data_IF_214873258468
#
_entry.id   IF_214873258468
#
_cell.length_a   1.000
_cell.length_b   1.000
_cell.length_c   1.000
_cell.angle_alpha   90.00
_cell.angle_beta   90.00
_cell.angle_gamma   90.00
#
_symmetry.space_group_name_H-M   'P 1'
#
loop_
_entity.id
_entity.type
_entity.pdbx_description
1 polymer ?
#
# COMPACT_ATOMS: atom_id res chain seq x y z
N UNK A 1 -22.56 8.32 3.74
CA UNK A 1 -22.78 6.69 3.93
C UNK A 1 -21.17 6.17 4.00
N UNK A 2 -20.03 6.27 2.94
CA UNK A 2 -18.86 6.09 3.68
C UNK A 2 -18.46 6.29 5.50
N UNK A 3 -18.45 7.71 5.02
CA UNK A 3 -18.04 8.16 6.48
C UNK A 3 -18.21 8.12 7.50
N UNK A 4 -19.74 7.92 7.82
CA UNK A 4 -20.33 7.47 9.01
C UNK A 4 -20.26 5.99 8.83
N UNK A 5 -19.55 5.19 8.17
CA UNK A 5 -18.95 3.97 8.40
C UNK A 5 -18.01 3.70 8.70
N UNK A 6 -16.66 4.72 8.26
CA UNK A 6 -15.76 4.25 8.97
C UNK A 6 -15.50 4.75 10.31
N UNK A 7 -16.07 5.76 10.39
CA UNK A 7 -16.53 6.50 11.92
C UNK A 7 -16.94 5.46 13.06
N UNK A 8 -18.20 4.93 12.93
CA UNK A 8 -18.91 3.95 13.57
C UNK A 8 -17.87 2.81 14.02
N UNK A 9 -17.12 2.21 13.02
CA UNK A 9 -16.37 0.75 12.76
C UNK A 9 -15.18 1.28 14.14
N UNK A 10 -14.66 2.40 13.64
CA UNK A 10 -13.78 3.63 14.95
C UNK A 10 -14.07 3.20 16.05
N UNK A 11 -15.27 3.59 16.29
CA UNK A 11 -15.83 3.90 17.62
C UNK A 11 -16.17 2.32 18.65
N UNK A 12 -16.52 1.50 17.23
CA UNK A 12 -17.13 0.26 17.72
C UNK A 12 -15.55 -0.80 18.29
N UNK A 13 -14.17 -0.63 17.73
CA UNK A 13 -13.28 -0.64 17.67
C UNK A 13 -11.93 -0.55 18.68
N UNK A 14 -12.53 1.10 19.02
CA UNK A 14 -11.50 1.79 20.38
C UNK A 14 -11.55 1.08 21.65
N UNK A 15 -12.69 0.54 22.21
CA UNK A 15 -12.78 -0.19 23.21
C UNK A 15 -11.62 -1.62 23.06
N UNK A 16 -11.59 -2.14 22.59
CA UNK A 16 -11.07 -3.46 22.00
C UNK A 16 -9.32 -2.84 21.73
N UNK A 17 -9.08 -2.21 21.31
CA UNK A 17 -7.75 -1.55 20.54
C UNK A 17 -8.07 -2.15 19.44
N UNK A 18 -8.36 -2.85 18.79
CA UNK A 18 -8.76 -3.31 17.49
C UNK A 18 -8.41 -2.41 16.04
N UNK A 19 -8.04 -2.77 14.96
CA UNK A 19 -7.45 -1.89 14.04
C UNK A 19 -8.47 -2.21 12.80
N UNK A 20 -8.98 -0.87 12.25
CA UNK A 20 -9.65 -1.33 10.97
C UNK A 20 -8.84 -0.75 10.35
N UNK A 21 -9.14 -1.30 9.01
CA UNK A 21 -8.34 -1.07 7.72
C UNK A 21 -8.87 -1.16 6.44
N UNK A 22 -9.17 0.14 5.49
CA UNK A 22 -10.17 0.30 4.48
C UNK A 22 -9.24 -0.39 3.49
N UNK A 23 -9.79 -1.06 2.43
CA UNK A 23 -9.45 -1.60 1.06
C UNK A 23 -10.50 -1.50 0.38
N UNK A 24 -9.88 -1.42 -1.12
CA UNK A 24 -10.69 -1.48 -2.41
C UNK A 24 -11.13 0.17 -2.50
N UNK A 25 -10.75 0.90 -1.79
CA UNK A 25 -11.31 2.29 -1.70
C UNK A 25 -11.41 2.88 -3.03
N UNK A 26 -12.08 3.14 -3.75
CA UNK A 26 -12.73 4.12 -5.05
C UNK A 26 -12.00 5.54 -4.55
N UNK A 27 -11.34 6.21 -4.98
CA UNK A 27 -10.90 7.29 -5.19
C UNK A 27 -11.60 9.02 -4.85
N UNK A 28 -12.95 8.63 -4.36
CA UNK A 28 -14.14 9.38 -4.79
C UNK A 28 -13.95 10.53 -3.76
N UNK A 29 -14.01 11.64 -3.74
CA UNK A 29 -13.99 12.72 -2.78
C UNK A 29 -14.47 12.55 -1.68
N UNK A 30 -15.20 11.86 -1.12
CA UNK A 30 -15.20 11.64 0.11
C UNK A 30 -13.83 10.58 0.72
N UNK A 31 -13.64 10.12 0.01
CA UNK A 31 -12.45 9.67 0.88
C UNK A 31 -11.69 10.75 1.21
N UNK A 32 -11.81 11.78 1.16
CA UNK A 32 -10.82 13.24 2.13
C UNK A 32 -11.20 13.31 3.42
N UNK A 33 -12.78 13.37 3.71
CA UNK A 33 -13.25 13.45 4.72
C UNK A 33 -12.71 12.30 6.10
N UNK A 34 -12.21 11.03 5.01
CA UNK A 34 -11.75 10.14 6.35
C UNK A 34 -10.48 10.38 6.88
N UNK A 35 -9.30 11.19 6.22
CA UNK A 35 -8.20 11.46 6.36
C UNK A 35 -7.97 11.44 8.02
N UNK A 36 -8.99 12.65 8.38
CA UNK A 36 -9.01 13.24 9.85
C UNK A 36 -8.78 11.71 11.17
N UNK A 37 -9.70 11.12 10.75
CA UNK A 37 -10.03 9.63 11.24
C UNK A 37 -8.67 9.05 11.70
N UNK A 38 -8.14 9.16 10.42
CA UNK A 38 -6.96 8.20 10.24
C UNK A 38 -5.76 9.13 11.02
N UNK A 39 -5.61 9.91 10.64
CA UNK A 39 -4.61 11.11 11.60
C UNK A 39 -4.74 11.48 12.86
N UNK A 40 -5.92 10.90 13.49
CA UNK A 40 -6.11 11.07 14.94
C UNK A 40 -6.27 9.08 15.31
N UNK A 41 -5.71 8.34 14.44
CA UNK A 41 -5.59 7.22 14.90
C UNK A 41 -7.01 6.40 15.08
N UNK A 42 -8.51 6.73 15.22
CA UNK A 42 -9.43 6.06 15.30
C UNK A 42 -9.36 4.63 13.96
N UNK A 43 -9.01 5.23 12.72
CA UNK A 43 -8.31 3.78 11.50
C UNK A 43 -7.53 4.21 11.37
N UNK A 44 -6.86 2.57 10.99
CA UNK A 44 -5.18 3.39 10.50
C UNK A 44 -4.94 3.69 9.12
N UNK A 45 -4.10 4.57 9.63
CA UNK A 45 -3.59 5.38 7.88
C UNK A 45 -3.33 4.56 6.47
N UNK A 46 -4.10 4.14 6.29
CA UNK A 46 -3.76 2.91 5.06
C UNK A 46 -4.93 2.66 4.16
N UNK A 47 -4.52 3.43 2.62
CA UNK A 47 -5.47 3.20 1.97
C UNK A 47 -4.64 2.56 0.70
N UNK A 48 -6.14 1.46 0.55
CA UNK A 48 -5.50 0.52 -0.68
C UNK A 48 -6.61 1.08 -1.66
N UNK A 49 -6.05 1.89 -2.88
CA UNK A 49 -6.45 2.41 -4.19
C UNK A 49 -6.16 1.97 -5.00
N UNK A 50 -7.03 1.76 -5.83
CA UNK A 50 -6.43 0.66 -7.42
C UNK A 50 -6.87 2.28 -8.35
N UNK A 51 -5.38 2.38 -8.55
CA UNK A 51 -5.85 3.53 -9.50
C UNK A 51 -5.75 3.14 -11.16
N UNK A 52 -4.94 2.11 -11.33
CA UNK A 52 -4.82 1.63 -12.53
C UNK A 52 -3.98 1.75 -13.59
N UNK A 53 -4.25 3.30 -13.60
CA UNK A 53 -2.99 3.82 -14.60
C UNK A 53 -2.82 5.30 -14.16
N UNK A 54 -1.85 6.03 -14.65
CA UNK A 54 -1.93 7.36 -14.20
C UNK A 54 -2.41 8.27 -15.48
N UNK A 55 -1.59 7.89 -16.63
CA UNK A 55 -1.78 8.99 -18.00
C UNK A 55 -3.56 9.01 -18.37
N UNK A 56 -3.65 10.43 -18.34
CA UNK A 56 -5.02 10.79 -18.19
C UNK A 56 -5.83 10.09 -19.57
N UNK A 57 -4.84 9.66 -20.80
CA UNK A 57 -5.49 8.94 -21.86
C UNK A 57 -5.84 7.95 -21.72
N UNK A 58 -4.76 7.16 -21.07
CA UNK A 58 -5.32 5.62 -20.86
C UNK A 58 -6.52 5.12 -19.83
N UNK A 59 -6.21 6.33 -19.20
CA UNK A 59 -7.36 6.12 -18.17
C UNK A 59 -8.67 6.44 -18.85
N UNK A 60 -8.68 7.31 -19.68
CA UNK A 60 -9.89 7.33 -20.33
C UNK A 60 -10.15 6.02 -21.67
N UNK A 61 -9.11 5.70 -21.81
CA UNK A 61 -9.46 4.16 -22.80
C UNK A 61 -9.69 2.72 -21.80
N UNK A 62 -9.06 3.16 -20.41
CA UNK A 62 -9.67 2.41 -19.39
C UNK A 62 -11.21 2.54 -19.00
N UNK A 63 -12.24 3.62 -19.24
CA UNK A 63 -13.27 3.96 -19.39
C UNK A 63 -13.53 4.34 -17.61
N UNK A 64 -12.12 4.65 -17.23
CA UNK A 64 -12.23 5.45 -15.81
C UNK A 64 -12.31 7.26 -16.16
N UNK A 65 -12.59 7.61 -14.74
CA UNK A 65 -13.04 8.98 -14.73
C UNK A 65 -11.45 9.20 -15.23
N UNK A 66 -11.45 10.15 -15.86
CA UNK A 66 -9.68 10.87 -15.76
C UNK A 66 -10.35 11.92 -14.97
N UNK A 67 -9.32 11.29 -13.68
CA UNK A 67 -9.89 12.62 -12.65
C UNK A 67 -9.20 13.98 -13.36
N UNK A 68 -9.56 14.98 -13.63
CA UNK A 68 -9.25 16.06 -13.67
C UNK A 68 -8.68 16.78 -12.64
N UNK A 69 -8.40 16.09 -11.41
CA UNK A 69 -7.65 16.49 -10.55
C UNK A 69 -6.37 15.45 -10.80
N UNK A 70 -5.21 15.97 -10.15
CA UNK A 70 -4.01 15.68 -10.39
C UNK A 70 -3.70 14.44 -9.38
N UNK A 71 -4.05 13.65 -9.31
CA UNK A 71 -4.19 12.13 -8.58
C UNK A 71 -2.71 12.72 -7.40
N UNK A 72 -1.30 12.68 -7.92
CA UNK A 72 -0.43 13.29 -7.22
C UNK A 72 -0.55 14.79 -6.25
N UNK A 73 -1.18 15.57 -6.59
CA UNK A 73 -1.41 16.70 -5.85
C UNK A 73 -2.43 16.40 -4.58
N UNK A 74 -3.44 15.38 -5.11
CA UNK A 74 -4.39 14.67 -3.99
C UNK A 74 -3.80 14.07 -2.70
N UNK A 75 -2.55 13.19 -3.51
CA UNK A 75 -1.67 12.06 -2.45
C UNK A 75 -0.88 12.78 -1.34
N UNK A 76 -0.81 14.38 -2.39
CA UNK A 76 0.51 15.58 -1.32
C UNK A 76 -0.39 15.65 -0.38
N UNK A 77 -2.34 16.12 -0.79
CA UNK A 77 -2.91 16.68 0.72
C UNK A 77 -2.97 15.66 1.63
N UNK A 78 -3.35 14.75 0.93
CA UNK A 78 -3.71 13.42 1.87
C UNK A 78 -2.52 13.21 3.12
N UNK A 79 -1.37 13.37 2.43
CA UNK A 79 0.13 12.98 3.70
C UNK A 79 0.06 14.49 4.46
N UNK A 80 0.09 15.65 3.97
CA UNK A 80 -0.17 17.02 4.68
C UNK A 80 -1.00 16.84 5.39
N UNK A 81 -2.17 15.83 5.78
CA UNK A 81 -3.18 15.90 6.57
C UNK A 81 -2.91 14.46 7.51
N UNK A 82 -2.61 13.46 7.15
CA UNK A 82 -1.81 12.19 7.74
C UNK A 82 -0.90 11.91 7.27
N UNK A 83 0.58 11.90 7.94
CA UNK A 83 2.20 11.72 7.54
C UNK A 83 2.43 10.62 7.31
N UNK A 84 1.58 9.54 8.07
CA UNK A 84 1.73 8.31 8.52
C UNK A 84 1.08 7.70 7.08
N UNK A 85 0.54 8.16 6.41
CA UNK A 85 -0.49 7.08 5.38
C UNK A 85 0.80 6.61 4.54
N UNK A 86 -0.01 5.27 4.61
CA UNK A 86 0.18 4.56 3.81
C UNK A 86 -0.74 4.43 2.27
N UNK A 87 -0.33 4.08 1.59
CA UNK A 87 -1.04 3.96 0.07
C UNK A 87 -0.45 2.93 -0.60
N UNK A 88 -1.61 1.68 -0.85
CA UNK A 88 -1.52 0.89 -1.96
C UNK A 88 -2.34 0.86 -2.86
N UNK A 89 -1.68 0.79 -4.27
CA UNK A 89 -2.22 0.42 -5.40
C UNK A 89 -1.63 -0.14 -6.32
N UNK A 90 -2.79 -0.36 -7.09
CA UNK A 90 -3.21 -1.88 -8.54
C UNK A 90 -2.76 -1.10 -9.48
N UNK A 91 -1.53 -1.05 -10.91
CA UNK A 91 -1.51 -0.68 -11.46
C UNK A 91 -1.66 -2.23 -13.01
N UNK A 92 -1.71 -1.55 -14.13
CA UNK A 92 -2.11 -2.31 -15.19
C UNK A 92 -0.70 -1.42 -15.73
N UNK A 93 0.09 -2.32 -16.81
CA UNK A 93 0.88 -2.37 -17.89
C UNK A 93 0.63 -2.51 -19.27
N UNK A 94 0.71 -1.93 -20.28
CA UNK A 94 0.77 -2.75 -21.93
C UNK A 94 -0.55 -3.01 -22.00
N UNK A 95 -1.50 -1.88 -21.72
CA UNK A 95 -2.99 -1.52 -22.17
C UNK A 95 -2.84 -1.50 -23.83
N UNK A 96 -3.88 -1.85 -24.15
CA UNK A 96 -4.18 -1.47 -25.66
C UNK A 96 -3.90 -0.17 -25.59
N UNK A 97 -3.02 -0.30 -26.86
CA UNK A 97 -2.94 1.81 -27.34
C UNK A 97 -1.80 2.27 -26.39
N UNK A 98 -1.24 1.77 -25.86
CA UNK A 98 -0.38 2.21 -24.58
C UNK A 98 0.91 2.37 -24.97
N UNK A 99 1.51 4.09 -25.37
CA UNK A 99 2.78 4.40 -26.00
C UNK A 99 3.92 4.13 -25.12
N UNK A 100 5.02 4.73 -25.31
CA UNK A 100 6.36 4.41 -24.47
C UNK A 100 6.22 5.65 -23.62
N UNK A 101 5.83 6.70 -23.82
CA UNK A 101 5.78 8.31 -23.53
C UNK A 101 4.78 8.00 -21.99
N UNK A 102 3.55 7.27 -22.70
CA UNK A 102 2.50 7.35 -21.58
C UNK A 102 2.76 6.39 -20.10
N UNK A 103 3.79 5.45 -20.62
CA UNK A 103 4.29 4.30 -19.77
C UNK A 103 5.24 5.13 -19.25
N UNK A 104 6.39 5.83 -19.35
CA UNK A 104 7.13 6.71 -18.85
C UNK A 104 6.58 7.40 -17.83
N UNK A 105 4.98 8.38 -18.07
CA UNK A 105 4.55 9.55 -17.50
C UNK A 105 3.81 8.09 -16.09
N UNK A 106 3.54 6.85 -16.49
CA UNK A 106 3.59 5.92 -15.18
C UNK A 106 4.09 5.53 -14.12
N UNK A 107 5.93 5.77 -14.77
CA UNK A 107 7.11 5.51 -13.90
C UNK A 107 7.24 6.42 -12.93
N UNK A 108 7.04 7.73 -13.76
CA UNK A 108 6.95 8.71 -13.04
C UNK A 108 6.44 9.50 -11.72
N UNK A 109 4.80 9.05 -12.40
CA UNK A 109 3.64 9.21 -11.14
C UNK A 109 3.98 8.40 -10.00
N UNK A 110 4.56 7.17 -10.37
CA UNK A 110 4.73 6.41 -9.10
C UNK A 110 6.01 7.07 -8.03
N UNK A 111 7.24 7.51 -8.75
CA UNK A 111 8.25 8.05 -8.03
C UNK A 111 7.48 9.33 -7.30
N UNK A 112 6.96 10.24 -8.10
CA UNK A 112 6.55 11.60 -7.62
C UNK A 112 5.15 11.18 -6.27
N UNK A 113 4.22 10.75 -6.54
CA UNK A 113 2.96 10.25 -5.52
C UNK A 113 3.94 9.13 -3.99
N UNK A 114 5.32 8.87 -4.83
CA UNK A 114 6.08 8.24 -3.41
C UNK A 114 4.95 7.28 -2.93
N UNK A 115 4.20 6.38 -4.30
CA UNK A 115 3.44 5.23 -3.39
C UNK A 115 4.12 4.32 -2.62
N UNK A 116 3.39 3.63 -1.35
CA UNK A 116 3.80 2.92 -0.67
C UNK A 116 4.15 1.14 -0.95
N UNK A 117 2.97 1.20 -1.55
CA UNK A 117 3.22 -0.61 -2.25
C UNK A 117 2.18 -0.66 -3.09
N UNK A 118 3.05 -1.21 -4.46
CA UNK A 118 2.41 -1.10 -5.38
C UNK A 118 2.62 -2.57 -5.85
N UNK A 119 1.55 -2.78 -7.01
CA UNK A 119 0.69 -4.24 -7.58
C UNK A 119 0.81 -3.83 -8.98
N UNK A 120 1.76 -4.39 -10.11
CA UNK A 120 1.24 -4.31 -11.44
C UNK A 120 1.25 -5.23 -12.20
N UNK A 121 0.27 -5.81 -13.28
CA UNK A 121 -0.12 -6.14 -13.88
C UNK A 121 -0.03 -6.34 -15.53
N UNK A 122 0.36 -7.55 -16.36
CA UNK A 122 0.47 -6.91 -17.95
C UNK A 122 -0.57 -6.76 -17.80
N UNK A 123 -1.28 -6.07 -18.88
CA UNK A 123 -2.47 -6.41 -19.51
C UNK A 123 -2.88 -8.15 -20.30
N UNK A 124 -4.17 -8.19 -19.26
CA UNK A 124 -4.45 -9.43 -20.50
C UNK A 124 -5.90 -9.33 -20.50
N UNK A 125 -6.13 -10.08 -21.84
CA UNK A 125 -7.14 -9.89 -23.01
C UNK A 125 -7.82 -11.21 -22.28
N UNK A 126 -8.60 -11.00 -21.13
CA UNK A 126 -9.57 -11.60 -20.56
C UNK A 126 -11.07 -11.70 -21.22
N UNK A 127 -11.80 -13.01 -21.80
CA UNK A 127 -12.57 -12.84 -22.96
C UNK A 127 -13.79 -12.34 -22.00
N UNK A 128 -14.14 -11.25 -22.79
CA UNK A 128 -15.51 -10.68 -22.80
C UNK A 128 -14.91 -9.20 -22.33
N UNK A 129 -14.13 -8.80 -22.26
CA UNK A 129 -13.80 -7.64 -22.05
C UNK A 129 -13.37 -6.44 -23.25
N UNK A 130 -14.34 -5.16 -22.78
CA UNK A 130 -14.57 -4.01 -23.83
C UNK A 130 -12.70 -3.96 -24.09
N UNK A 131 -11.94 -3.53 -23.63
CA UNK A 131 -10.69 -3.49 -23.85
C UNK A 131 -10.19 -4.00 -25.01
N UNK A 132 -10.39 -5.46 -25.30
CA UNK A 132 -10.00 -6.18 -26.41
C UNK A 132 -10.65 -5.54 -27.67
N UNK A 133 -11.40 -4.72 -27.77
CA UNK A 133 -12.19 -4.04 -28.97
C UNK A 133 -11.13 -3.13 -29.47
N UNK A 134 -10.29 -2.61 -28.80
CA UNK A 134 -9.42 -1.30 -28.74
C UNK A 134 -8.31 -1.80 -29.81
N UNK A 135 -7.96 -0.84 -30.14
CA UNK A 135 -6.91 -0.76 -31.44
C UNK A 135 -5.72 -0.75 -30.63
N UNK A 136 -4.33 -1.22 -31.51
CA UNK A 136 -3.21 -1.29 -30.32
C UNK A 136 -2.70 -1.78 -29.77
N UNK A 137 -3.01 -3.48 -29.45
CA UNK A 137 -3.12 -4.21 -28.89
C UNK A 137 -1.27 -4.73 -28.43
N UNK A 138 -0.63 -4.12 -27.53
CA UNK A 138 0.85 -4.66 -27.87
C UNK A 138 1.44 -6.43 -27.27
N UNK A 139 2.12 -7.06 -28.21
CA UNK A 139 2.91 -8.26 -27.96
C UNK A 139 2.78 -8.51 -26.48
N UNK A 140 2.90 -9.64 -26.49
CA UNK A 140 2.82 -10.09 -24.47
C UNK A 140 4.40 -9.96 -24.44
N UNK A 141 5.29 -10.06 -24.70
CA UNK A 141 6.62 -9.32 -24.26
C UNK A 141 6.79 -8.30 -24.25
N UNK A 142 6.00 -7.37 -24.70
CA UNK A 142 6.37 -6.00 -24.43
C UNK A 142 5.19 -5.59 -23.17
N UNK A 143 4.20 -6.26 -23.00
CA UNK A 143 3.12 -5.70 -21.90
C UNK A 143 4.03 -6.34 -20.55
N UNK A 144 4.75 -7.58 -20.62
CA UNK A 144 6.10 -7.85 -19.60
C UNK A 144 6.87 -7.67 -19.39
N UNK A 145 7.55 -7.04 -20.00
CA UNK A 145 9.00 -5.89 -19.88
C UNK A 145 8.42 -4.52 -19.36
N UNK A 146 7.37 -4.13 -19.73
CA UNK A 146 6.94 -2.86 -19.00
C UNK A 146 6.35 -3.07 -17.46
N UNK A 147 5.71 -4.20 -16.98
CA UNK A 147 5.24 -4.88 -15.84
C UNK A 147 6.47 -4.83 -15.39
N UNK A 148 7.67 -5.61 -15.77
CA UNK A 148 8.68 -5.77 -15.23
C UNK A 148 9.65 -4.36 -14.61
N UNK A 149 9.26 -3.49 -15.60
CA UNK A 149 9.96 -2.17 -15.91
C UNK A 149 8.97 -1.52 -14.23
N UNK A 150 7.88 -1.43 -14.01
CA UNK A 150 6.76 -0.88 -13.19
C UNK A 150 7.53 -1.62 -12.15
N UNK A 151 7.36 -2.87 -11.52
CA UNK A 151 8.08 -3.31 -10.57
C UNK A 151 9.30 -2.66 -10.08
N UNK A 152 9.94 -2.97 -10.60
CA UNK A 152 11.47 -2.56 -10.22
C UNK A 152 11.12 -0.85 -10.33
N UNK A 153 10.60 -0.17 -10.51
CA UNK A 153 10.67 1.40 -10.27
C UNK A 153 9.69 1.32 -8.79
N UNK A 154 8.48 0.40 -8.45
CA UNK A 154 7.66 0.37 -7.38
C UNK A 154 8.71 -0.08 -6.08
N UNK A 155 9.63 -0.87 -6.71
CA UNK A 155 10.68 -1.82 -5.70
C UNK A 155 11.51 -0.66 -4.86
N UNK A 156 11.93 0.54 -5.57
CA UNK A 156 13.02 1.21 -5.78
C UNK A 156 12.01 2.41 -4.38
N UNK A 157 11.24 2.68 -4.52
CA UNK A 157 10.16 3.60 -4.06
C UNK A 157 9.80 3.29 -2.60
N UNK A 158 9.53 1.61 -2.96
CA UNK A 158 9.33 0.96 -1.65
C UNK A 158 10.18 0.59 -0.25
N UNK A 159 11.29 0.59 -0.65
CA UNK A 159 12.48 0.37 -0.28
C UNK A 159 13.24 1.74 -0.10
N UNK A 160 12.88 2.78 -0.36
CA UNK A 160 13.73 3.77 0.25
C UNK A 160 12.42 4.50 1.64
N UNK A 161 11.11 3.91 1.16
CA UNK A 161 10.36 4.86 2.07
C UNK A 161 10.13 3.96 3.36
N UNK A 162 10.70 2.09 3.48
CA UNK A 162 10.68 1.13 4.34
C UNK A 162 11.91 2.09 5.33
N UNK A 163 13.29 2.24 4.63
CA UNK A 163 14.57 2.57 4.67
C UNK A 163 14.36 3.91 5.74
N UNK A 164 13.24 4.68 5.64
CA UNK A 164 13.12 5.97 6.30
C UNK A 164 12.72 5.35 7.53
N UNK A 165 11.79 4.28 7.80
CA UNK A 165 11.25 3.82 9.02
C UNK A 165 12.44 3.26 10.32
N UNK A 166 13.72 3.13 9.92
CA UNK A 166 14.94 2.50 10.13
C UNK A 166 15.11 3.63 11.47
N UNK A 167 14.30 3.04 13.27
CA UNK A 167 14.97 4.02 14.06
C UNK A 167 13.46 4.41 14.83
N UNK A 168 12.51 4.35 13.89
CA UNK A 168 10.87 4.26 14.48
C UNK A 168 11.02 3.64 15.53
N UNK A 169 10.09 3.68 16.59
CA UNK A 169 9.12 2.94 17.16
C UNK A 169 7.53 2.41 16.39
N UNK A 170 7.58 1.28 16.35
CA UNK A 170 6.12 0.98 16.38
C UNK A 170 5.45 -0.03 16.49
N UNK A 171 4.18 -0.07 16.59
CA UNK A 171 3.47 -1.20 17.21
C UNK A 171 3.29 -2.17 16.27
N UNK A 172 3.31 -3.26 16.64
CA UNK A 172 3.53 -4.23 15.85
C UNK A 172 2.32 -5.55 16.27
N UNK A 173 1.40 -5.82 15.51
CA UNK A 173 0.66 -7.05 16.01
C UNK A 173 1.49 -8.45 15.73
N UNK A 174 1.39 -9.39 16.87
CA UNK A 174 2.58 -10.97 16.40
C UNK A 174 1.68 -11.63 16.05
N UNK A 175 1.81 -11.88 14.40
CA UNK A 175 1.34 -13.17 14.03
C UNK A 175 1.85 -14.51 13.96
N UNK A 176 3.31 -14.80 14.47
CA UNK A 176 3.74 -15.83 14.46
C UNK A 176 4.87 -15.45 15.76
N UNK A 177 5.42 -16.46 16.75
CA UNK A 177 6.07 -16.27 18.18
C UNK A 177 6.17 -17.58 18.33
N UNK A 178 7.31 -18.34 17.56
CA UNK A 178 7.95 -19.65 17.73
C UNK A 178 8.51 -20.25 19.15
N UNK A 179 8.54 -21.31 20.06
CA UNK A 179 9.04 -21.74 20.98
C UNK A 179 8.23 -20.23 22.39
N UNK A 180 7.15 -19.85 21.83
CA UNK A 180 6.60 -19.21 22.89
C UNK A 180 7.59 -17.66 22.88
N UNK A 181 7.47 -17.19 21.45
CA UNK A 181 7.96 -16.00 21.87
C UNK A 181 10.06 -15.81 21.83
N UNK A 182 10.28 -16.99 22.74
CA UNK A 182 12.08 -16.91 22.95
C UNK A 182 12.64 -16.82 21.52
N UNK A 183 12.07 -17.04 20.59
CA UNK A 183 13.31 -16.80 19.29
C UNK A 183 12.66 -16.28 18.41
N UNK A 184 12.13 -15.15 19.07
CA UNK A 184 11.85 -14.24 18.21
C UNK A 184 10.58 -14.22 17.44
N UNK A 185 9.95 -13.78 16.04
CA UNK A 185 8.87 -14.13 15.37
C UNK A 185 8.69 -12.83 14.12
N UNK A 186 7.24 -12.99 13.77
CA UNK A 186 6.93 -12.23 12.91
C UNK A 186 5.42 -11.52 12.56
N UNK A 187 5.20 -10.48 12.40
CA UNK A 187 4.14 -9.54 12.59
C UNK A 187 3.80 -8.26 11.52
N UNK A 188 2.84 -7.74 11.92
CA UNK A 188 2.56 -6.76 10.99
C UNK A 188 2.27 -5.23 11.54
N UNK A 189 2.82 -4.07 11.12
CA UNK A 189 2.47 -2.68 11.68
C UNK A 189 1.04 -2.09 10.72
N UNK A 190 0.92 -0.93 11.29
CA UNK A 190 -0.22 -0.46 10.47
C UNK A 190 0.06 -0.02 8.89
N UNK A 191 1.51 -0.40 8.57
CA UNK A 191 1.44 -0.25 7.41
C UNK A 191 1.10 -1.49 6.42
N UNK A 192 1.22 -2.99 7.10
CA UNK A 192 1.38 -4.10 6.09
C UNK A 192 -0.28 -4.52 6.85
N UNK A 193 -0.66 -4.73 5.21
CA UNK A 193 -1.85 -5.66 5.13
C UNK A 193 -1.21 -7.08 4.92
N UNK A 194 -2.37 -8.10 5.63
CA UNK A 194 -2.40 -9.53 5.49
C UNK A 194 -2.01 -10.05 4.62
N UNK A 195 -0.84 -10.90 4.29
CA UNK A 195 -0.92 -11.73 2.81
C UNK A 195 -0.21 -10.99 1.64
N UNK A 196 -0.78 -9.85 1.43
CA UNK A 196 -0.45 -8.84 0.50
C UNK A 196 0.76 -8.15 0.48
N UNK A 197 0.68 -7.77 1.70
CA UNK A 197 2.29 -6.58 1.93
C UNK A 197 3.13 -7.07 2.51
N UNK A 198 4.38 -6.66 2.78
CA UNK A 198 5.38 -7.30 3.56
C UNK A 198 5.18 -7.31 5.50
N UNK A 199 6.44 -8.40 5.69
CA UNK A 199 5.93 -8.46 7.55
C UNK A 199 7.01 -7.44 8.25
N UNK A 200 7.07 -8.10 9.37
CA UNK A 200 8.28 -7.41 10.46
C UNK A 200 8.36 -7.95 11.15
N UNK A 201 9.84 -8.87 10.96
CA UNK A 201 10.24 -9.50 11.46
C UNK A 201 10.59 -9.60 12.27
N UNK A 202 10.66 -9.67 14.01
CA UNK A 202 10.87 -9.32 15.22
C UNK A 202 11.66 -10.33 15.60
N UNK A 203 13.34 -9.58 15.84
CA UNK A 203 14.23 -10.54 16.36
C UNK A 203 13.76 -10.65 17.95
N UNK A 204 14.12 -12.04 18.51
CA UNK A 204 14.60 -12.41 19.86
C UNK A 204 14.53 -11.56 20.96
N UNK A 205 13.37 -11.15 22.22
CA UNK A 205 13.56 -10.57 23.27
C UNK A 205 14.90 -10.51 24.18
N UNK A 206 15.89 -8.98 23.87
CA UNK A 206 16.66 -9.14 24.99
C UNK A 206 16.43 -9.32 26.58
N UNK A 207 15.07 -8.99 26.94
CA UNK A 207 14.66 -9.16 28.18
C UNK A 207 13.88 -10.73 28.53
N UNK A 208 14.24 -11.20 28.99
CA UNK A 208 13.83 -12.80 29.93
C UNK A 208 12.38 -12.63 30.21
N UNK A 209 12.21 -11.55 30.57
CA UNK A 209 10.45 -11.26 31.14
C UNK A 209 10.11 -10.77 29.74
N UNK A 210 10.39 -10.77 28.69
CA UNK A 210 9.65 -10.19 27.29
C UNK A 210 8.97 -11.40 26.79
N UNK A 211 7.64 -11.68 26.56
CA UNK A 211 7.07 -12.80 25.88
C UNK A 211 6.50 -11.99 24.55
N UNK A 212 7.04 -12.93 23.11
CA UNK A 212 5.98 -12.40 22.29
C UNK A 212 4.31 -13.42 22.26
N UNK A 213 3.74 -12.72 21.65
CA UNK A 213 2.67 -14.00 21.69
C UNK A 213 1.25 -12.90 20.88
N UNK A 214 1.14 -14.32 20.32
CA UNK A 214 -0.24 -14.35 18.68
C UNK A 214 -0.88 -13.50 19.54
N UNK A 215 -1.40 -12.56 18.65
CA UNK A 215 -2.64 -11.89 18.85
C UNK A 215 -2.88 -10.76 19.67
N UNK A 216 -1.67 -10.43 20.20
CA UNK A 216 -1.01 -9.11 20.80
C UNK A 216 -0.17 -8.28 20.10
N UNK A 217 -0.27 -7.03 20.50
CA UNK A 217 0.53 -6.14 19.99
C UNK A 217 1.42 -5.90 21.16
N UNK A 218 2.83 -5.61 20.18
CA UNK A 218 4.39 -5.36 20.96
C UNK A 218 4.64 -4.07 20.44
N UNK A 219 5.41 -3.11 21.22
CA UNK A 219 6.25 -2.22 20.67
C UNK A 219 7.44 -2.52 20.01
N UNK A 220 7.90 -2.30 18.80
CA UNK A 220 9.34 -2.61 18.43
C UNK A 220 10.25 -1.73 17.48
N UNK A 221 11.35 -1.47 18.06
CA UNK A 221 12.25 -0.71 17.18
C UNK A 221 12.63 -0.90 16.05
N UNK A 222 12.44 -0.47 14.95
CA UNK A 222 12.70 -0.76 13.35
C UNK A 222 14.17 -0.44 13.51
N UNK A 223 14.98 -1.47 13.39
CA UNK A 223 16.96 -1.46 13.19
C UNK A 223 17.47 -2.05 11.56
N UNK A 224 16.34 -2.61 10.71
CA UNK A 224 16.67 -2.43 9.36
C UNK A 224 15.49 -2.89 8.63
N UNK A 225 15.64 -3.41 7.03
CA UNK A 225 14.78 -3.68 6.57
C UNK A 225 15.66 -4.51 5.33
N UNK A 226 14.36 -5.69 5.07
CA UNK A 226 15.28 -6.86 4.38
C UNK A 226 14.35 -7.29 3.16
N UNK A 227 14.36 -6.51 1.76
CA UNK A 227 13.80 -6.29 0.76
C UNK A 227 12.42 -5.39 1.08
N UNK A 228 11.29 -6.34 0.55
CA UNK A 228 9.82 -5.28 1.43
C UNK A 228 9.70 -5.18 2.82
N UNK A 229 10.48 -6.06 3.76
CA UNK A 229 10.02 -6.29 4.90
C UNK A 229 11.03 -5.32 6.11
N UNK A 230 10.90 -5.29 7.10
CA UNK A 230 11.15 -4.57 8.45
C UNK A 230 11.39 -5.70 8.91
N UNK A 231 12.90 -5.19 9.68
CA UNK A 231 13.25 -5.81 10.84
C UNK A 231 13.11 -5.35 11.91
N UNK A 232 12.98 -5.33 13.38
CA UNK A 232 12.71 -5.30 14.23
C UNK A 232 12.94 -5.75 15.88
N UNK A 233 13.51 -4.98 16.31
CA UNK A 233 13.76 -5.55 18.06
C UNK A 233 12.73 -5.38 19.32
N UNK A 234 11.97 -5.95 19.70
CA UNK A 234 10.88 -5.76 20.42
C UNK A 234 11.59 -5.21 21.73
N UNK A 235 10.61 -3.98 22.18
CA UNK A 235 11.16 -2.90 23.23
C UNK A 235 10.14 -3.90 24.36
#
# INVERSE_FOLDING_TARGET
RMLELVQTLGEIAEPYGAWVRLHYVYPYPSVDEVLPLMATGKVLPYLDVPLQHSHPDVLKRMKRPASGERNVERIQRWREVCPELVIRSTFIAGFPGETEEEFQHLLDFVREAQIDRAGCFAYSDVNGAAANELPGMLPMEVREERRARFMAVAEEVSIAKLQRRVGATMQVLVDHAPALGKKGGRGRSYADAPEIDGVVHLLPPEKISKQLKVGEFTRARIVGTQGHDLVAVPI
#
